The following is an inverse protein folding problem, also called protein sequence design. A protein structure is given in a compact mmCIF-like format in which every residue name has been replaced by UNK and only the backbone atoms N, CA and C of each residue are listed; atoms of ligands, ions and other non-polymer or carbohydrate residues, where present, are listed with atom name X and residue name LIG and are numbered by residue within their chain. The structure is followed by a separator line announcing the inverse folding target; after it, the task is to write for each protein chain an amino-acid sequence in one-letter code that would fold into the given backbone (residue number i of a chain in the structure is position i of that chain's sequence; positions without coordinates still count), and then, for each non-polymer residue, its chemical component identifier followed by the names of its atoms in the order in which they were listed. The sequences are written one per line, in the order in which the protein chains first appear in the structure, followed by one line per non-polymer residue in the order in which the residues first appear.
data_IF_316947575528
#
_entry.id   IF_316947575528
#
_cell.length_a   1.000
_cell.length_b   1.000
_cell.length_c   1.000
_cell.angle_alpha   90.00
_cell.angle_beta   90.00
_cell.angle_gamma   90.00
#
_symmetry.space_group_name_H-M   'P 1'
#
loop_
_entity.id
_entity.type
_entity.pdbx_description
1 polymer ?
#
# COMPACT_ATOMS: atom_id res chain seq x y z
N UNK A 1 8.09 16.43 16.15
CA UNK A 1 6.94 15.46 17.03
C UNK A 1 8.19 14.52 17.41
N UNK A 2 8.13 13.64 17.54
CA UNK A 2 9.28 12.54 18.48
C UNK A 2 7.93 11.26 17.93
N UNK A 3 9.12 10.06 17.31
CA UNK A 3 8.18 8.94 16.65
C UNK A 3 9.40 7.70 17.06
N UNK A 4 9.11 6.78 17.49
CA UNK A 4 9.31 5.48 18.03
C UNK A 4 9.93 4.63 17.15
N UNK A 5 10.92 4.55 16.94
CA UNK A 5 11.78 3.64 15.77
C UNK A 5 12.56 2.26 16.49
N UNK A 6 12.46 3.26 18.01
CA UNK A 6 13.59 1.60 18.77
C UNK A 6 12.69 0.70 18.85
N UNK A 7 11.40 0.90 19.66
CA UNK A 7 10.67 -0.11 20.38
C UNK A 7 9.41 -0.82 19.59
N UNK A 8 10.14 -2.14 18.32
CA UNK A 8 9.33 -2.64 17.83
C UNK A 8 8.14 -3.10 18.43
N UNK A 9 6.86 -3.32 18.03
CA UNK A 9 5.93 -4.36 18.86
C UNK A 9 5.96 -5.60 18.29
N UNK A 10 5.79 -6.20 19.81
CA UNK A 10 5.79 -7.74 19.63
C UNK A 10 4.51 -8.24 18.24
N UNK A 11 4.90 -8.93 17.45
CA UNK A 11 4.03 -9.21 16.08
C UNK A 11 3.97 -10.95 16.40
N UNK A 12 4.57 -11.52 16.72
CA UNK A 12 4.42 -12.93 17.30
C UNK A 12 3.06 -12.87 17.15
N UNK A 13 2.32 -14.55 16.90
CA UNK A 13 0.59 -14.78 16.79
C UNK A 13 -0.23 -13.66 16.57
N UNK A 14 0.11 -13.16 15.72
CA UNK A 14 -1.07 -11.85 14.99
C UNK A 14 -1.11 -12.31 13.23
N UNK A 15 -0.94 -13.40 12.75
CA UNK A 15 -1.52 -13.97 11.85
C UNK A 15 -0.42 -13.20 10.71
N UNK A 16 0.64 -12.46 10.55
CA UNK A 16 1.18 -11.84 10.07
C UNK A 16 2.05 -12.48 9.37
N UNK A 17 1.76 -12.36 7.78
CA UNK A 17 2.63 -13.19 7.00
C UNK A 17 4.18 -12.93 7.34
N UNK A 18 4.77 -11.69 7.41
CA UNK A 18 5.70 -12.21 7.53
C UNK A 18 6.51 -12.24 8.95
N UNK A 19 6.09 -12.75 10.16
CA UNK A 19 6.35 -13.20 11.27
C UNK A 19 5.39 -14.98 11.61
N UNK A 20 5.34 -15.26 10.07
CA UNK A 20 4.78 -17.01 10.05
C UNK A 20 6.16 -17.35 9.80
N UNK A 21 6.93 -17.74 10.88
CA UNK A 21 8.38 -18.36 10.40
C UNK A 21 8.65 -19.59 11.60
N UNK A 22 9.76 -19.98 12.02
CA UNK A 22 9.42 -20.86 13.19
C UNK A 22 10.38 -20.16 14.27
N UNK A 23 9.94 -21.13 15.21
CA UNK A 23 10.79 -20.43 16.37
C UNK A 23 12.06 -20.58 16.21
N UNK A 24 12.77 -19.30 16.62
CA UNK A 24 14.10 -19.26 16.37
C UNK A 24 14.63 -18.50 15.68
N UNK A 25 13.93 -18.18 14.43
CA UNK A 25 13.51 -17.29 12.90
C UNK A 25 13.51 -15.82 12.90
N UNK A 26 14.34 -14.95 11.99
CA UNK A 26 14.18 -13.93 12.25
C UNK A 26 13.88 -13.43 10.96
N UNK A 27 12.81 -12.87 10.83
CA UNK A 27 12.34 -12.73 9.62
C UNK A 27 12.56 -11.18 8.57
N UNK A 28 12.95 -11.24 7.90
CA UNK A 28 13.56 -10.03 6.95
C UNK A 28 13.47 -10.18 5.19
N UNK A 29 12.20 -10.95 5.11
CA UNK A 29 11.47 -11.33 3.89
C UNK A 29 10.94 -10.11 2.93
N UNK A 30 9.52 -9.88 3.90
CA UNK A 30 8.82 -9.49 3.11
C UNK A 30 8.51 -8.10 3.10
N UNK A 31 8.16 -6.81 2.40
CA UNK A 31 8.03 -5.55 2.53
C UNK A 31 7.14 -4.49 3.12
N UNK A 32 6.83 -5.34 4.46
CA UNK A 32 6.32 -4.89 5.51
C UNK A 32 7.37 -4.08 6.61
N UNK A 33 7.24 -2.96 7.19
CA UNK A 33 7.70 -2.35 8.73
C UNK A 33 7.68 -3.27 10.37
N UNK A 34 8.67 -3.37 10.53
CA UNK A 34 8.58 -3.38 12.27
C UNK A 34 8.54 -2.49 13.32
N UNK A 35 8.32 -1.22 13.13
CA UNK A 35 7.75 -0.12 13.44
C UNK A 35 5.90 0.49 13.63
N UNK A 36 5.52 0.85 14.36
CA UNK A 36 4.63 1.23 14.67
C UNK A 36 4.41 2.28 13.64
N UNK A 37 3.13 2.26 13.43
CA UNK A 37 2.34 3.72 11.84
C UNK A 37 2.12 4.51 13.01
N UNK A 38 2.22 6.14 12.03
CA UNK A 38 2.59 7.52 12.65
C UNK A 38 0.77 7.47 13.56
N UNK A 39 1.40 7.98 14.66
CA UNK A 39 -0.24 8.40 15.43
C UNK A 39 -1.41 8.75 14.86
N UNK A 40 -1.08 9.66 14.13
CA UNK A 40 -1.75 10.75 13.51
C UNK A 40 -3.01 9.58 12.52
N UNK A 41 -2.19 8.81 11.98
CA UNK A 41 -2.82 7.27 11.34
C UNK A 41 -3.57 6.10 11.95
N UNK A 42 -3.02 6.56 13.55
CA UNK A 42 -4.02 5.72 14.22
C UNK A 42 -5.64 6.28 15.04
N UNK A 43 -4.94 7.80 15.01
CA UNK A 43 -5.99 8.46 15.57
C UNK A 43 -6.94 8.71 14.48
N UNK A 44 -6.76 8.61 13.34
CA UNK A 44 -7.84 8.48 12.19
C UNK A 44 -8.50 7.47 11.91
N UNK A 45 -7.48 6.10 12.44
CA UNK A 45 -8.68 4.88 12.69
C UNK A 45 -9.65 4.78 14.06
N UNK A 46 -9.24 5.21 15.09
CA UNK A 46 -9.71 5.26 16.08
C UNK A 46 -11.19 6.40 15.81
N UNK A 47 -10.88 7.49 15.25
CA UNK A 47 -11.88 8.21 14.65
C UNK A 47 -12.86 7.48 14.12
N UNK A 48 -12.65 7.01 13.02
CA UNK A 48 -13.41 5.73 11.81
C UNK A 48 -14.27 4.76 12.95
N UNK A 49 -13.68 4.07 13.54
CA UNK A 49 -13.87 2.89 14.68
C UNK A 49 -15.18 3.31 15.44
N UNK A 50 -15.16 4.84 15.96
CA UNK A 50 -16.09 5.51 17.50
C UNK A 50 -16.92 5.83 16.64
N UNK A 51 -16.95 6.03 15.18
CA UNK A 51 -18.60 6.10 14.47
C UNK A 51 -19.49 4.92 14.46
N UNK A 52 -19.05 4.05 14.57
CA UNK A 52 -19.78 2.50 14.63
C UNK A 52 -20.99 2.31 13.43
N UNK A 53 -20.52 2.47 12.65
CA UNK A 53 -20.89 2.63 11.52
C UNK A 53 -20.27 2.19 10.23
N UNK A 54 -19.87 1.12 9.43
CA UNK A 54 -18.83 0.32 9.04
C UNK A 54 -19.89 0.27 7.12
N UNK A 55 -20.52 1.28 7.02
CA UNK A 55 -21.40 0.90 5.00
C UNK A 55 -20.38 1.08 4.37
N UNK A 56 -20.99 1.38 2.81
CA UNK A 56 -20.07 1.43 1.62
C UNK A 56 -19.56 2.91 1.61
N UNK A 57 -18.72 2.78 1.07
CA UNK A 57 -17.96 4.49 0.96
C UNK A 57 -16.91 4.58 -0.22
N UNK A 58 -16.80 5.54 -0.59
CA UNK A 58 -16.07 6.17 -1.77
C UNK A 58 -15.00 7.15 -1.50
N UNK A 59 -13.49 6.77 -2.08
CA UNK A 59 -12.71 8.19 -1.54
C UNK A 59 -13.13 9.56 -2.80
N UNK A 60 -13.64 10.32 -1.54
CA UNK A 60 -13.84 11.63 -2.16
C UNK A 60 -12.79 12.26 -2.47
N UNK A 61 -13.16 14.11 -2.96
CA UNK A 61 -11.84 14.65 -3.86
C UNK A 61 -10.41 14.95 -3.11
N UNK A 62 -10.97 14.89 -1.41
CA UNK A 62 -9.68 15.15 -0.64
C UNK A 62 -8.50 14.14 -0.38
N UNK A 63 -9.12 12.78 -0.79
CA UNK A 63 -8.24 11.66 -0.96
C UNK A 63 -7.32 11.78 -2.15
N UNK A 64 -7.60 12.53 -3.03
CA UNK A 64 -6.90 12.54 -4.38
C UNK A 64 -6.47 14.15 -4.52
N UNK A 65 -6.85 15.07 -4.06
CA UNK A 65 -5.74 16.26 -3.44
C UNK A 65 -4.49 15.92 -2.37
N UNK A 66 -4.80 15.42 -1.79
CA UNK A 66 -3.90 14.96 -0.83
C UNK A 66 -2.80 13.68 -1.87
N UNK A 67 -3.01 13.30 -2.62
CA UNK A 67 -2.09 12.32 -3.39
C UNK A 67 -1.42 13.27 -4.43
N UNK A 68 -2.16 14.54 -4.49
CA UNK A 68 -1.85 14.98 -5.56
C UNK A 68 -0.93 16.35 -5.17
N UNK A 69 -0.81 16.61 -3.93
CA UNK A 69 0.04 17.43 -2.90
C UNK A 69 1.28 16.85 -2.47
N UNK A 70 0.98 15.67 -2.03
CA UNK A 70 2.21 14.48 -1.90
C UNK A 70 3.34 14.86 -2.96
N UNK A 71 2.48 14.22 -4.16
CA UNK A 71 3.47 14.26 -5.21
C UNK A 71 4.00 15.71 -6.13
N UNK A 72 3.48 16.98 -5.54
CA UNK A 72 3.67 18.23 -5.76
C UNK A 72 5.13 18.01 -5.02
N UNK A 73 5.25 18.17 -3.50
CA UNK A 73 5.99 18.01 -2.56
C UNK A 73 7.09 17.61 -2.90
N UNK A 74 6.74 16.38 -2.62
CA UNK A 74 7.82 14.92 -3.15
C UNK A 74 8.64 15.22 -4.03
N UNK A 75 7.97 15.43 -5.32
CA UNK A 75 8.39 15.16 -6.93
C UNK A 75 8.19 16.40 -7.65
N UNK A 76 7.97 17.34 -7.22
CA UNK A 76 7.63 18.77 -8.12
C UNK A 76 7.01 18.32 -8.97
N UNK A 77 5.85 17.77 -8.96
CA UNK A 77 4.85 17.18 -9.89
C UNK A 77 3.71 17.23 -9.79
N UNK A 78 2.55 18.07 -9.65
CA UNK A 78 1.38 17.77 -9.35
C UNK A 78 0.62 17.05 -10.53
N UNK A 79 -0.02 15.92 -9.95
CA UNK A 79 -0.49 15.16 -11.08
C UNK A 79 -2.66 15.91 -10.96
N UNK A 80 -2.92 15.92 -12.18
CA UNK A 80 -5.05 16.63 -12.31
C UNK A 80 -5.21 15.32 -11.46
N UNK A 81 -6.60 15.78 -10.87
CA UNK A 81 -7.37 14.51 -9.86
C UNK A 81 -8.26 13.86 -11.08
N UNK A 82 -7.97 14.46 -12.08
CA UNK A 82 -8.93 13.38 -13.11
C UNK A 82 -8.00 12.17 -14.11
N UNK A 83 -6.81 12.25 -13.46
CA UNK A 83 -5.87 11.48 -14.15
C UNK A 83 -5.72 10.17 -12.90
N UNK A 84 -6.44 10.41 -11.88
CA UNK A 84 -6.31 8.86 -11.13
C UNK A 84 -7.39 8.36 -11.08
N UNK A 85 -7.25 6.68 -10.77
CA UNK A 85 -8.24 5.76 -9.98
C UNK A 85 -7.71 5.22 -9.01
N UNK A 86 -8.93 5.34 -7.98
CA UNK A 86 -8.36 4.36 -6.56
C UNK A 86 -8.44 2.76 -7.01
N UNK A 87 -7.58 2.40 -6.79
CA UNK A 87 -7.18 0.76 -6.74
C UNK A 87 -6.86 0.39 -5.28
N UNK A 88 -7.07 -1.07 -5.13
CA UNK A 88 -7.39 -1.68 -3.71
C UNK A 88 -5.60 -2.30 -3.36
N UNK A 89 -5.20 -1.85 -4.72
CA UNK A 89 -3.46 -2.14 -4.76
C UNK A 89 -2.81 -2.04 -6.05
N UNK A 90 -1.69 -2.27 -6.12
CA UNK A 90 -0.68 -2.16 -7.90
C UNK A 90 -0.62 -2.98 -8.51
N UNK A 91 -0.52 -4.02 -8.04
CA UNK A 91 -0.73 -5.34 -8.66
C UNK A 91 -1.96 -5.57 -9.59
N UNK A 92 -3.05 -5.85 -8.51
CA UNK A 92 -4.39 -5.63 -9.64
C UNK A 92 -4.47 -4.48 -10.35
N UNK A 93 -3.65 -3.68 -9.77
CA UNK A 93 -3.58 -2.31 -11.42
C UNK A 93 -3.44 -2.99 -12.57
N UNK A 94 -1.96 -3.10 -12.54
CA UNK A 94 -0.99 -3.66 -13.28
C UNK A 94 -1.73 -4.90 -13.81
N UNK A 95 -2.02 -5.68 -13.44
CA UNK A 95 -2.84 -7.35 -14.20
C UNK A 95 -4.29 -6.18 -14.89
N UNK A 96 -4.70 -5.45 -14.38
CA UNK A 96 -6.01 -4.65 -15.39
C UNK A 96 -5.39 -3.95 -16.12
N UNK A 97 -4.44 -3.38 -16.14
CA UNK A 97 -3.93 -2.55 -17.34
C UNK A 97 -3.41 -3.55 -18.05
N UNK A 98 -2.66 -4.45 -18.13
CA UNK A 98 -2.46 -5.51 -19.32
C UNK A 98 -3.12 -6.13 -19.89
N UNK A 99 -4.00 -6.69 -19.64
CA UNK A 99 -5.53 -7.26 -20.14
C UNK A 99 -6.33 -5.97 -20.58
N UNK A 100 -5.80 -4.78 -20.54
CA UNK A 100 -6.99 -3.37 -20.81
C UNK A 100 -6.04 -3.29 -22.25
N UNK A 101 -4.73 -2.91 -22.41
CA UNK A 101 -3.90 -2.58 -23.44
C UNK A 101 -3.14 -3.45 -24.15
N UNK A 102 -3.36 -4.87 -24.14
CA UNK A 102 -2.98 -5.58 -24.61
C UNK A 102 -3.84 -6.81 -25.04
N UNK A 103 -3.33 -7.95 -25.96
CA UNK A 103 -4.34 -8.63 -26.48
C UNK A 103 -3.18 -10.59 -26.08
N UNK A 104 -4.26 -11.54 -26.23
CA UNK A 104 -3.85 -12.82 -26.31
C UNK A 104 -2.88 -13.00 -27.08
N UNK A 105 -1.00 -13.21 -26.88
CA UNK A 105 -0.14 -13.38 -27.84
C UNK A 105 0.78 -11.99 -28.04
N UNK A 106 0.44 -11.06 -27.45
CA UNK A 106 1.53 -9.89 -27.55
C UNK A 106 2.06 -10.24 -25.91
N UNK A 107 3.66 -9.27 -26.35
CA UNK A 107 4.74 -9.51 -25.45
C UNK A 107 4.97 -8.46 -24.38
N UNK A 108 4.84 -8.55 -23.29
CA UNK A 108 4.91 -7.37 -22.49
C UNK A 108 6.54 -7.72 -22.16
N UNK A 109 7.05 -6.01 -22.13
CA UNK A 109 8.54 -6.10 -21.74
C UNK A 109 8.94 -5.82 -20.21
N UNK A 110 9.56 -6.91 -19.17
CA UNK A 110 10.15 -6.28 -18.10
C UNK A 110 11.74 -6.48 -18.05
N UNK A 111 12.11 -5.67 -17.24
CA UNK A 111 13.84 -5.32 -16.61
C UNK A 111 13.95 -6.09 -15.28
N UNK A 112 14.63 -7.38 -15.67
CA UNK A 112 15.34 -8.25 -14.49
C UNK A 112 16.44 -8.20 -14.28
N UNK A 113 16.83 -8.11 -12.90
CA UNK A 113 15.71 -8.49 -11.65
C UNK A 113 14.51 -7.76 -11.33
N UNK A 114 13.55 -7.81 -10.94
CA UNK A 114 12.55 -7.37 -10.47
C UNK A 114 11.35 -8.12 -9.84
N UNK A 115 10.86 -7.11 -9.02
CA UNK A 115 9.98 -7.70 -8.30
C UNK A 115 9.05 -8.99 -9.01
N UNK A 116 8.93 -10.22 -8.53
CA UNK A 116 8.52 -11.66 -8.47
C UNK A 116 7.59 -11.81 -9.48
N UNK A 117 7.16 -12.57 -10.40
CA UNK A 117 6.50 -13.23 -11.23
C UNK A 117 4.96 -13.22 -10.87
N UNK A 118 4.37 -12.31 -9.68
CA UNK A 118 3.26 -12.41 -9.80
C UNK A 118 2.54 -11.34 -9.94
N UNK A 119 3.39 -10.36 -10.37
CA UNK A 119 3.55 -9.27 -11.57
C UNK A 119 2.55 -8.99 -12.65
N UNK A 120 2.40 -10.37 -13.03
CA UNK A 120 1.66 -10.14 -14.62
C UNK A 120 0.65 -11.20 -14.63
N UNK A 121 0.37 -12.21 -13.76
CA UNK A 121 -0.49 -13.03 -13.79
C UNK A 121 -2.10 -12.46 -14.10
#
# INVERSE_FOLDING_TARGET
MEYDFENAPDRSHTDLVKWDVKPGELPMWIADMDFKTAPEIIEAMQAKISLGAFGYEWPQKDYFNAVADWYETEHGCRPHNDWMIFTTGVVPAISSIVRRVSHIGDNVLVQEPVYSHKLLV
#
